data_IF_367626676862
#
_entry.id   IF_367626676862
#
_cell.length_a   1.000
_cell.length_b   1.000
_cell.length_c   1.000
_cell.angle_alpha   90.00
_cell.angle_beta   90.00
_cell.angle_gamma   90.00
#
_symmetry.space_group_name_H-M   'P 1'
#
loop_
_entity.id
_entity.type
_entity.pdbx_description
1 polymer ?
#
# COMPACT_ATOMS: atom_id res chain seq x y z
N UNK A 1 -12.03 -27.62 -2.66
CA UNK A 1 -12.93 -28.25 -3.86
C UNK A 1 -12.46 -26.94 -4.90
N UNK A 2 -12.38 -27.30 -6.41
CA UNK A 2 -12.20 -25.99 -6.79
C UNK A 2 -12.00 -26.61 -8.27
N UNK A 3 -12.42 -25.60 -9.27
CA UNK A 3 -11.92 -26.40 -11.05
C UNK A 3 -10.52 -25.63 -11.15
N UNK A 4 -9.63 -25.55 -10.44
CA UNK A 4 -8.63 -25.41 -11.09
C UNK A 4 -7.35 -26.32 -11.86
N UNK A 5 -6.60 -26.53 -12.45
CA UNK A 5 -5.53 -27.49 -13.12
C UNK A 5 -5.09 -28.31 -11.66
N UNK A 6 -4.85 -27.86 -10.38
CA UNK A 6 -3.87 -28.72 -9.74
C UNK A 6 -5.09 -29.01 -8.55
N UNK A 7 -5.26 -30.17 -7.56
CA UNK A 7 -5.52 -30.96 -6.74
C UNK A 7 -4.27 -30.41 -5.18
N UNK A 8 -5.19 -29.77 -3.85
CA UNK A 8 -4.07 -30.42 -2.71
C UNK A 8 -3.61 -31.71 -2.42
N UNK A 9 -2.60 -31.35 -2.29
CA UNK A 9 -2.43 -33.17 -1.45
C UNK A 9 -1.60 -32.92 -0.20
N UNK A 10 -1.04 -32.28 0.44
CA UNK A 10 -0.60 -31.96 1.57
C UNK A 10 -0.24 -30.82 2.02
N UNK A 11 -0.39 -30.69 3.39
CA UNK A 11 0.01 -29.37 3.71
C UNK A 11 0.75 -29.31 5.19
N UNK A 12 1.61 -28.79 5.47
CA UNK A 12 2.58 -28.82 6.54
C UNK A 12 2.83 -27.60 7.06
N UNK A 13 1.99 -26.56 8.09
CA UNK A 13 2.21 -25.52 8.53
C UNK A 13 3.55 -25.29 8.68
N UNK A 14 4.26 -23.71 8.54
CA UNK A 14 5.27 -23.10 8.31
C UNK A 14 6.18 -23.99 7.23
N UNK A 15 6.18 -24.95 6.86
CA UNK A 15 7.23 -25.64 6.15
C UNK A 15 7.05 -25.93 4.41
N UNK A 16 5.32 -26.19 4.16
CA UNK A 16 5.64 -26.65 2.69
C UNK A 16 3.93 -26.70 2.49
N UNK A 17 3.71 -26.66 1.05
CA UNK A 17 2.03 -26.96 0.42
C UNK A 17 2.26 -27.67 -0.70
N UNK A 18 2.07 -28.83 -0.43
CA UNK A 18 1.66 -29.52 -1.79
C UNK A 18 0.50 -29.67 -2.79
N UNK A 19 0.57 -29.35 -4.05
CA UNK A 19 -0.57 -29.56 -4.39
C UNK A 19 -0.27 -30.83 -5.79
N UNK A 20 -0.95 -31.35 -6.63
CA UNK A 20 -0.87 -32.10 -7.47
C UNK A 20 -2.01 -32.19 -8.87
N UNK A 21 -1.33 -32.07 -9.93
CA UNK A 21 -1.85 -32.30 -11.25
C UNK A 21 -3.58 -32.81 -11.57
N UNK A 22 -4.53 -32.36 -11.66
CA UNK A 22 -5.78 -32.42 -11.46
C UNK A 22 -5.83 -33.21 -13.13
N UNK A 23 -5.70 -34.27 -13.53
CA UNK A 23 -6.00 -35.45 -14.53
C UNK A 23 -7.61 -34.93 -14.93
N UNK A 24 -8.74 -34.69 -14.46
CA UNK A 24 -9.75 -34.28 -14.40
C UNK A 24 -9.98 -32.64 -14.68
N UNK A 25 -9.03 -32.06 -15.03
CA UNK A 25 -9.47 -30.28 -14.80
C UNK A 25 -9.65 -30.25 -16.80
N UNK A 26 -10.76 -29.49 -16.62
CA UNK A 26 -11.28 -29.50 -18.15
C UNK A 26 -10.99 -28.58 -18.68
N UNK A 27 -9.85 -27.68 -18.66
CA UNK A 27 -9.09 -27.00 -19.65
C UNK A 27 -7.83 -28.24 -19.97
N UNK A 28 -6.64 -27.25 -20.53
CA UNK A 28 -5.53 -27.80 -21.28
C UNK A 28 -4.66 -28.55 -20.01
N UNK A 29 -4.24 -29.71 -20.59
CA UNK A 29 -3.38 -30.37 -19.53
C UNK A 29 -2.45 -29.10 -18.75
N UNK A 30 -1.55 -29.59 -17.67
CA UNK A 30 -0.52 -28.68 -17.02
C UNK A 30 0.92 -29.45 -17.46
N UNK A 31 2.05 -28.79 -17.63
CA UNK A 31 2.96 -29.51 -17.71
C UNK A 31 3.35 -30.31 -16.42
N UNK A 32 3.33 -29.64 -15.54
CA UNK A 32 4.16 -30.15 -13.82
C UNK A 32 3.06 -31.41 -13.52
N UNK A 33 3.93 -32.40 -12.69
CA UNK A 33 3.21 -33.54 -12.26
C UNK A 33 2.34 -32.74 -10.71
N UNK A 34 3.61 -32.09 -10.14
CA UNK A 34 3.09 -31.42 -8.33
C UNK A 34 3.81 -30.55 -8.75
N UNK A 35 3.64 -29.14 -7.10
CA UNK A 35 4.08 -28.39 -6.86
C UNK A 35 4.54 -28.06 -5.66
N UNK A 36 5.90 -28.48 -4.94
CA UNK A 36 5.66 -27.81 -3.67
C UNK A 36 5.83 -26.15 -3.15
N UNK A 37 5.03 -25.57 -2.57
CA UNK A 37 5.32 -24.09 -2.04
C UNK A 37 6.14 -24.09 -1.19
N UNK A 38 6.84 -23.57 -1.02
CA UNK A 38 7.96 -23.43 0.24
C UNK A 38 7.61 -22.15 1.25
N UNK A 39 7.27 -21.62 2.24
CA UNK A 39 7.25 -20.23 3.25
C UNK A 39 8.71 -19.76 3.46
N UNK A 40 9.38 -19.45 2.72
CA UNK A 40 10.81 -18.69 2.81
C UNK A 40 10.69 -17.08 3.08
N UNK A 41 10.99 -16.97 4.03
CA UNK A 41 10.29 -15.28 4.31
C UNK A 41 11.57 -14.61 4.23
N UNK A 42 12.22 -15.05 4.82
CA UNK A 42 13.98 -14.13 4.70
C UNK A 42 14.53 -13.68 2.84
N UNK A 43 14.50 -12.86 2.28
CA UNK A 43 14.70 -12.59 0.63
C UNK A 43 15.61 -13.06 0.74
N UNK A 44 17.48 -13.00 1.14
CA UNK A 44 18.49 -13.19 0.55
C UNK A 44 18.35 -15.22 0.61
N UNK A 45 17.90 -15.57 1.60
CA UNK A 45 17.62 -17.07 1.56
C UNK A 45 16.47 -17.64 0.53
N UNK A 46 15.45 -16.82 -0.28
CA UNK A 46 14.98 -17.32 -0.74
C UNK A 46 15.99 -16.84 -1.91
N UNK A 47 16.93 -16.17 -2.26
CA UNK A 47 17.65 -16.08 -3.72
C UNK A 47 18.81 -16.69 -3.51
N UNK A 48 19.26 -17.29 -2.55
CA UNK A 48 20.30 -18.43 -2.10
C UNK A 48 19.71 -19.80 -2.49
N UNK A 49 18.35 -19.88 -1.45
CA UNK A 49 17.82 -21.24 -2.05
C UNK A 49 17.52 -21.52 -4.06
N UNK A 50 17.38 -20.41 -4.55
CA UNK A 50 17.39 -20.66 -6.20
C UNK A 50 18.43 -20.76 -6.81
N UNK A 51 19.78 -20.01 -6.13
CA UNK A 51 20.99 -20.17 -6.46
C UNK A 51 21.17 -21.88 -6.47
N UNK A 52 21.32 -22.54 -5.32
CA UNK A 52 21.38 -24.09 -4.95
C UNK A 52 20.96 -24.55 -6.04
N UNK A 53 19.46 -24.40 -6.13
CA UNK A 53 18.78 -25.41 -6.71
C UNK A 53 17.72 -26.15 -5.76
N UNK A 54 17.71 -25.64 -4.66
CA UNK A 54 16.72 -26.41 -3.97
C UNK A 54 15.11 -25.86 -3.88
N UNK A 55 15.46 -24.70 -4.94
CA UNK A 55 13.99 -24.07 -5.30
C UNK A 55 13.85 -23.91 -6.93
N UNK A 56 12.69 -23.89 -7.83
CA UNK A 56 12.92 -23.98 -9.37
C UNK A 56 12.42 -22.38 -9.68
N UNK A 57 11.68 -21.67 -8.83
CA UNK A 57 11.30 -20.53 -8.45
C UNK A 57 11.07 -19.84 -7.14
N UNK A 58 11.67 -18.34 -7.54
CA UNK A 58 11.13 -17.28 -6.19
C UNK A 58 10.13 -16.27 -6.79
N UNK A 59 9.33 -15.62 -6.01
CA UNK A 59 9.20 -14.52 -5.65
C UNK A 59 9.16 -13.06 -4.90
N UNK A 60 8.77 -12.25 -5.23
CA UNK A 60 9.50 -10.87 -4.59
C UNK A 60 11.19 -11.16 -4.42
N UNK A 61 11.78 -11.30 -5.39
CA UNK A 61 13.06 -10.98 -5.39
C UNK A 61 13.12 -9.75 -4.71
N UNK A 62 14.56 -9.28 -4.01
CA UNK A 62 15.22 -8.02 -3.25
C UNK A 62 15.67 -7.37 -4.63
N UNK A 63 15.63 -5.94 -4.51
CA UNK A 63 16.17 -4.85 -5.88
C UNK A 63 17.79 -5.59 -5.93
N UNK A 64 17.97 -5.79 -5.15
CA UNK A 64 19.76 -5.73 -4.73
C UNK A 64 20.43 -6.79 -5.35
N UNK A 65 19.35 -8.02 -5.42
CA UNK A 65 20.03 -9.31 -6.16
C UNK A 65 19.70 -9.67 -7.66
N UNK A 66 18.68 -8.58 -7.70
CA UNK A 66 18.59 -8.85 -9.27
C UNK A 66 19.47 -8.97 -10.54
N UNK A 67 20.51 -7.85 -10.97
CA UNK A 67 21.62 -7.62 -11.01
C UNK A 67 22.86 -8.73 -11.02
N UNK A 68 22.50 -9.40 -10.15
CA UNK A 68 22.95 -10.64 -10.27
C UNK A 68 22.61 -11.97 -10.59
N UNK A 69 21.16 -12.36 -10.48
CA UNK A 69 20.86 -13.18 -11.05
C UNK A 69 20.11 -13.37 -12.06
N UNK A 70 19.90 -12.04 -12.73
CA UNK A 70 20.24 -11.41 -14.09
C UNK A 70 21.71 -11.89 -14.93
N UNK A 71 22.62 -11.92 -14.73
CA UNK A 71 24.06 -12.60 -15.19
C UNK A 71 24.09 -13.79 -14.53
N UNK A 72 23.11 -14.47 -14.33
CA UNK A 72 23.63 -16.27 -14.22
C UNK A 72 23.30 -17.39 -15.11
N UNK A 73 23.80 -18.39 -15.88
CA UNK A 73 23.63 -19.13 -16.41
C UNK A 73 22.31 -19.83 -15.96
N UNK A 74 21.48 -20.16 -16.60
CA UNK A 74 20.40 -21.16 -16.27
C UNK A 74 18.99 -20.70 -15.12
N UNK A 75 19.44 -19.14 -15.00
CA UNK A 75 18.07 -18.50 -14.29
C UNK A 75 17.47 -17.25 -15.29
N UNK A 76 16.51 -17.27 -15.06
CA UNK A 76 15.66 -16.66 -16.20
C UNK A 76 14.58 -15.48 -14.87
N UNK A 77 14.90 -13.76 -15.33
CA UNK A 77 14.11 -12.89 -14.20
C UNK A 77 13.05 -12.85 -15.60
N UNK A 78 11.78 -12.44 -15.26
CA UNK A 78 10.58 -11.78 -15.04
C UNK A 78 10.41 -10.57 -14.63
N UNK A 79 9.79 -9.75 -15.10
CA UNK A 79 9.80 -8.41 -14.77
C UNK A 79 7.96 -7.93 -15.01
N UNK A 80 7.71 -7.16 -14.11
CA UNK A 80 5.88 -6.98 -14.58
C UNK A 80 5.35 -5.32 -13.87
N UNK A 81 4.56 -4.85 -14.52
CA UNK A 81 4.36 -3.73 -13.89
C UNK A 81 3.43 -4.08 -13.07
N UNK A 82 3.71 -4.34 -11.44
CA UNK A 82 2.49 -4.55 -10.54
C UNK A 82 1.12 -3.54 -10.33
N UNK A 83 0.05 -3.98 -10.46
CA UNK A 83 -0.78 -3.27 -9.61
C UNK A 83 -1.12 -2.69 -8.43
N UNK A 84 0.01 -2.88 -7.26
CA UNK A 84 0.43 -3.19 -6.19
C UNK A 84 0.67 -1.45 -5.33
N UNK A 85 0.21 -0.37 -4.88
CA UNK A 85 0.32 0.62 -4.41
C UNK A 85 1.20 0.46 -3.30
N UNK A 86 1.60 1.38 -2.75
CA UNK A 86 2.52 1.77 -1.09
C UNK A 86 1.93 2.89 -0.80
N UNK A 87 1.19 3.28 -0.38
CA UNK A 87 0.48 4.33 0.23
C UNK A 87 0.46 4.98 1.44
N UNK A 88 1.03 6.27 2.26
CA UNK A 88 0.51 6.39 3.52
C UNK A 88 -0.22 6.87 4.13
N UNK A 89 -1.07 6.31 5.03
CA UNK A 89 -2.77 6.90 5.64
C UNK A 89 -2.05 7.76 6.68
N UNK A 90 -2.81 8.74 6.51
CA UNK A 90 -2.76 10.04 7.37
C UNK A 90 -4.05 10.34 7.80
N UNK A 91 -4.03 9.83 9.93
CA UNK A 91 -5.45 9.66 10.03
C UNK A 91 -5.91 11.78 10.60
N UNK A 92 -7.14 11.57 9.82
CA UNK A 92 -8.36 12.75 9.96
C UNK A 92 -9.44 12.76 11.14
N UNK A 93 -9.21 12.10 12.03
CA UNK A 93 -10.09 12.02 13.14
C UNK A 93 -9.32 12.62 14.16
N UNK A 94 -9.98 12.62 15.37
CA UNK A 94 -9.31 13.00 17.03
C UNK A 94 -9.34 11.53 17.06
N UNK A 95 -7.88 11.70 17.87
CA UNK A 95 -7.20 10.53 18.26
C UNK A 95 -6.80 8.98 17.80
N UNK A 96 -6.07 8.83 17.79
CA UNK A 96 -5.11 7.38 18.02
C UNK A 96 -5.54 7.44 19.31
N UNK A 97 -5.63 6.01 19.91
CA UNK A 97 -5.24 5.59 21.40
C UNK A 97 -3.51 6.46 22.24
N UNK A 98 -3.20 6.49 21.15
CA UNK A 98 -2.02 6.28 21.89
C UNK A 98 -0.93 8.07 20.94
N UNK A 99 -0.45 8.62 22.28
CA UNK A 99 0.13 9.99 21.35
C UNK A 99 1.26 9.39 20.61
N UNK A 100 1.28 9.13 19.04
CA UNK A 100 1.91 9.03 18.13
C UNK A 100 2.23 10.67 17.46
N UNK A 101 1.74 11.26 17.85
CA UNK A 101 2.26 13.20 17.53
C UNK A 101 2.49 13.86 18.62
N UNK A 102 3.38 14.20 19.01
CA UNK A 102 3.05 15.63 20.24
C UNK A 102 3.85 16.61 19.27
N UNK A 103 3.65 17.49 20.19
CA UNK A 103 4.62 19.03 20.13
C UNK A 103 6.21 18.38 20.17
N UNK A 104 7.33 19.34 20.10
CA UNK A 104 8.50 19.55 20.18
C UNK A 104 8.94 19.20 22.01
N UNK A 105 8.09 19.48 22.70
CA UNK A 105 7.91 19.14 24.28
C UNK A 105 7.72 18.04 24.48
N UNK A 106 7.04 16.69 23.90
CA UNK A 106 6.28 15.34 24.03
C UNK A 106 4.77 15.64 24.68
N UNK A 107 4.31 16.75 24.52
CA UNK A 107 2.98 17.02 24.89
C UNK A 107 2.03 16.65 23.60
N UNK A 108 1.05 15.68 23.76
CA UNK A 108 0.02 15.40 23.00
C UNK A 108 -0.62 16.29 22.34
N UNK A 109 -0.67 16.16 21.35
CA UNK A 109 -1.20 17.14 20.15
C UNK A 109 -2.21 16.38 19.22
N UNK A 110 -3.56 17.02 19.29
CA UNK A 110 -4.51 16.57 17.85
C UNK A 110 -3.87 16.14 16.66
N UNK A 111 -4.15 15.46 16.51
CA UNK A 111 -3.67 15.06 14.46
C UNK A 111 -3.66 16.31 13.68
N UNK A 112 -2.48 16.63 13.81
CA UNK A 112 -2.24 17.70 12.73
C UNK A 112 -2.75 17.37 10.73
N UNK A 113 -2.86 16.21 10.77
CA UNK A 113 -4.06 15.51 9.15
C UNK A 113 -5.24 15.72 9.03
N UNK A 114 -5.70 16.16 10.21
CA UNK A 114 -7.44 16.98 9.91
C UNK A 114 -7.64 18.15 8.81
N UNK A 115 -6.43 19.14 8.76
CA UNK A 115 -5.93 20.02 8.29
C UNK A 115 -5.69 19.30 6.78
N UNK A 116 -6.23 19.99 5.93
CA UNK A 116 -5.88 19.25 4.42
C UNK A 116 -4.78 20.27 3.81
N UNK A 117 -3.85 21.18 4.53
CA UNK A 117 -2.68 21.70 3.65
C UNK A 117 -1.56 20.89 4.93
N UNK A 118 -1.82 20.66 5.63
CA UNK A 118 -0.85 20.00 6.48
C UNK A 118 -0.73 18.14 5.62
N UNK A 119 -1.57 17.46 5.16
CA UNK A 119 -1.41 16.15 4.11
C UNK A 119 -0.88 16.40 3.04
N UNK A 120 -1.48 17.94 2.93
CA UNK A 120 -0.74 18.06 1.17
C UNK A 120 0.94 18.47 1.50
N UNK A 121 0.83 18.99 2.81
CA UNK A 121 2.80 19.29 3.60
C UNK A 121 3.26 18.06 3.37
N UNK A 122 2.50 17.03 3.73
CA UNK A 122 3.24 15.56 3.82
C UNK A 122 3.61 14.95 2.33
N UNK A 123 2.54 15.34 1.26
CA UNK A 123 2.35 14.61 -0.06
C UNK A 123 4.00 15.62 -0.59
N UNK A 124 4.09 17.02 -0.58
CA UNK A 124 5.34 17.11 -1.31
C UNK A 124 6.37 17.55 -0.52
N UNK A 125 6.56 17.10 0.55
CA UNK A 125 7.66 16.21 1.28
C UNK A 125 8.65 15.68 0.52
N UNK A 126 7.59 14.26 0.18
CA UNK A 126 7.84 13.12 -0.08
C UNK A 126 8.24 13.10 -1.72
N UNK A 127 9.31 12.74 -1.98
CA UNK A 127 10.34 12.63 -3.07
C UNK A 127 10.10 11.40 -3.84
N UNK A 128 9.46 10.61 -4.21
CA UNK A 128 8.84 9.94 -4.75
C UNK A 128 9.77 9.02 -5.32
N UNK A 129 10.09 10.22 -6.44
CA UNK A 129 11.15 9.64 -7.88
C UNK A 129 12.59 9.33 -7.03
N UNK A 130 12.86 9.86 -5.88
CA UNK A 130 14.35 9.14 -4.93
C UNK A 130 14.14 8.20 -4.54
N UNK A 131 12.95 7.79 -3.65
CA UNK A 131 12.06 6.70 -3.36
C UNK A 131 12.59 5.40 -4.39
N UNK A 132 11.93 5.69 -5.32
CA UNK A 132 12.30 4.96 -6.26
C UNK A 132 13.45 4.54 -6.91
N UNK A 133 14.38 5.43 -7.39
CA UNK A 133 15.79 5.33 -8.09
C UNK A 133 16.96 4.75 -6.99
N UNK A 134 16.26 5.39 -5.49
CA UNK A 134 17.57 5.13 -4.88
C UNK A 134 17.19 3.60 -3.33
N UNK A 135 16.08 3.74 -3.01
CA UNK A 135 15.37 2.81 -2.41
C UNK A 135 15.00 1.37 -3.10
N UNK A 136 14.21 1.41 -4.03
CA UNK A 136 13.74 0.34 -4.67
C UNK A 136 15.07 -0.10 -6.27
N UNK A 137 15.68 0.94 -6.51
CA UNK A 137 16.65 0.62 -7.52
C UNK A 137 16.08 0.67 -9.16
N UNK A 138 15.28 1.71 -9.17
CA UNK A 138 14.54 1.97 -10.25
C UNK A 138 13.21 0.73 -10.59
N UNK A 139 13.09 0.21 -9.70
CA UNK A 139 11.80 -1.03 -9.75
C UNK A 139 10.37 -0.72 -9.53
N UNK A 140 9.79 0.28 -9.35
CA UNK A 140 8.80 0.86 -8.64
C UNK A 140 8.83 2.24 -9.73
N UNK A 141 7.75 3.04 -9.60
CA UNK A 141 7.10 4.53 -9.95
C UNK A 141 6.27 5.25 -9.34
N UNK A 142 6.46 6.12 -8.94
CA UNK A 142 5.80 7.04 -8.44
C UNK A 142 4.01 7.15 -8.94
N UNK A 143 3.00 7.55 -8.01
CA UNK A 143 1.90 7.33 -8.37
C UNK A 143 1.20 7.99 -7.53
N UNK A 144 0.05 8.85 -8.00
CA UNK A 144 -0.33 9.55 -7.80
C UNK A 144 -2.20 8.72 -7.34
N UNK A 145 -2.56 7.91 -7.51
CA UNK A 145 -3.87 7.03 -7.71
C UNK A 145 -3.80 5.77 -7.49
N UNK A 146 -5.07 5.25 -7.31
CA UNK A 146 -4.97 3.84 -7.39
C UNK A 146 -4.98 2.75 -8.29
N UNK A 147 -5.70 3.21 -9.40
CA UNK A 147 -5.03 2.87 -10.64
C UNK A 147 -4.15 3.04 -11.12
N UNK A 148 -3.06 2.30 -11.72
CA UNK A 148 -1.52 2.43 -12.46
C UNK A 148 -2.60 2.91 -14.32
N UNK A 149 -1.32 3.49 -15.48
CA UNK A 149 -1.46 4.10 -16.62
C UNK A 149 -1.96 2.64 -17.38
N UNK A 150 -2.93 2.25 -17.91
CA UNK A 150 -3.40 0.94 -18.56
C UNK A 150 -4.14 0.28 -17.91
N UNK A 151 -4.92 0.38 -16.84
CA UNK A 151 -6.07 -0.61 -16.14
C UNK A 151 -7.26 0.77 -16.24
N UNK A 152 -8.40 -0.15 -16.19
CA UNK A 152 -9.85 0.71 -16.15
C UNK A 152 -9.56 1.17 -14.59
N UNK A 153 -10.38 2.49 -15.06
CA UNK A 153 -10.27 3.45 -13.77
C UNK A 153 -9.17 4.53 -13.40
N UNK A 154 -8.31 4.42 -14.48
CA UNK A 154 -7.23 5.18 -14.46
C UNK A 154 -7.89 7.15 -14.97
N UNK A 155 -7.12 7.72 -14.39
CA UNK A 155 -7.33 9.34 -14.52
C UNK A 155 -5.79 10.03 -15.44
N UNK A 156 -5.95 10.78 -16.30
CA UNK A 156 -4.92 10.98 -16.71
C UNK A 156 -4.77 12.27 -16.44
N UNK A 157 -5.72 13.01 -15.37
CA UNK A 157 -5.83 13.48 -14.24
C UNK A 157 -5.20 14.15 -13.09
N UNK A 158 -4.88 13.02 -12.89
CA UNK A 158 -4.20 12.67 -11.30
C UNK A 158 -3.02 11.70 -11.74
N UNK A 159 -1.26 12.82 -10.91
CA UNK A 159 -0.43 12.58 -11.09
C UNK A 159 -0.07 12.43 -9.81
N UNK A 160 1.64 11.66 -9.09
CA UNK A 160 1.94 12.17 -7.91
C UNK A 160 2.09 13.99 -7.83
N UNK A 161 2.11 13.67 -6.49
CA UNK A 161 2.70 15.16 -6.37
C UNK A 161 3.92 15.52 -6.57
N UNK A 162 4.28 16.52 -7.42
CA UNK A 162 5.58 16.86 -7.29
C UNK A 162 6.57 17.50 -6.02
N UNK A 163 7.79 16.98 -5.57
CA UNK A 163 8.61 17.38 -5.11
C UNK A 163 8.98 18.32 -4.30
N UNK A 164 8.46 19.20 -3.22
CA UNK A 164 8.39 20.59 -3.43
C UNK A 164 8.69 20.44 -1.54
N UNK A 165 9.76 20.63 -0.70
CA UNK A 165 9.49 20.98 0.52
C UNK A 165 9.55 22.26 1.03
N UNK A 166 9.80 23.34 -0.25
CA UNK A 166 9.55 24.58 0.23
C UNK A 166 8.15 25.11 0.78
N UNK A 167 7.66 24.87 -0.68
CA UNK A 167 5.77 24.91 -0.28
C UNK A 167 5.27 23.92 0.85
N UNK A 168 6.24 22.69 1.13
CA UNK A 168 5.60 21.77 2.26
C UNK A 168 5.55 22.65 3.54
N UNK A 169 7.03 23.30 3.60
CA UNK A 169 6.72 24.42 4.87
C UNK A 169 6.43 25.64 5.04
N UNK A 170 5.62 26.37 3.93
CA UNK A 170 4.99 27.02 4.09
C UNK A 170 3.24 26.71 4.55
N UNK A 171 2.84 25.88 3.75
CA UNK A 171 1.56 25.06 4.20
C UNK A 171 1.26 24.69 5.90
N UNK A 172 2.77 24.22 6.03
CA UNK A 172 2.72 23.69 7.52
C UNK A 172 2.89 24.91 8.28
N UNK A 173 3.62 26.14 8.15
CA UNK A 173 2.93 27.46 8.56
C UNK A 173 1.69 27.87 8.51
N UNK A 174 1.41 27.90 7.39
CA UNK A 174 -0.31 28.39 7.43
C UNK A 174 -1.00 28.07 8.09
N UNK A 175 -0.72 26.45 8.36
CA UNK A 175 -2.04 25.45 9.62
C UNK A 175 -1.64 25.60 11.00
N UNK A 176 -0.42 26.22 11.31
CA UNK A 176 -0.02 26.77 12.35
C UNK A 176 0.85 25.73 12.99
N UNK A 177 1.79 24.88 12.08
CA UNK A 177 2.61 24.22 12.63
C UNK A 177 4.16 24.34 12.04
N UNK A 178 4.45 26.11 11.78
CA UNK A 178 5.64 26.37 11.65
C UNK A 178 6.96 25.91 12.65
N UNK A 179 6.55 25.72 13.58
CA UNK A 179 7.84 25.23 14.60
C UNK A 179 8.11 23.66 14.63
N UNK A 180 7.23 22.97 13.62
CA UNK A 180 7.12 21.66 13.56
C UNK A 180 6.57 20.50 14.99
N UNK A 181 6.86 19.42 14.50
CA UNK A 181 6.12 18.81 15.56
C UNK A 181 6.77 16.97 15.53
N UNK A 182 6.56 16.18 16.82
CA UNK A 182 7.01 14.59 16.05
C UNK A 182 6.01 14.16 16.04
N UNK A 183 6.46 13.00 15.23
CA UNK A 183 5.56 12.11 14.37
C UNK A 183 5.92 10.91 14.50
N UNK A 184 5.16 9.72 14.70
CA UNK A 184 6.37 8.78 14.32
C UNK A 184 5.27 8.07 13.45
N UNK A 185 5.50 7.09 11.96
CA UNK A 185 5.10 6.35 11.26
C UNK A 185 5.67 5.06 11.30
N UNK A 186 4.14 4.45 11.12
CA UNK A 186 4.13 2.58 11.25
C UNK A 186 4.40 1.75 10.14
N UNK A 187 4.73 0.52 10.29
CA UNK A 187 4.74 0.08 8.91
C UNK A 187 4.45 -1.71 9.10
N UNK A 188 4.43 -2.46 7.95
CA UNK A 188 4.94 -4.04 8.28
C UNK A 188 6.36 -3.66 8.27
N UNK A 189 7.11 -4.69 8.90
CA UNK A 189 8.65 -5.61 8.23
C UNK A 189 8.40 -6.46 7.61
N UNK A 190 8.81 -6.94 6.23
CA UNK A 190 9.33 -8.08 5.59
C UNK A 190 7.79 -8.31 4.74
N UNK A 191 7.10 -7.27 4.44
CA UNK A 191 5.48 -8.16 4.24
C UNK A 191 5.83 -7.03 2.70
N UNK A 192 6.36 -6.09 2.25
CA UNK A 192 6.75 -5.28 0.81
C UNK A 192 8.00 -5.33 0.80
N UNK A 193 8.80 -5.31 -0.76
CA UNK A 193 10.04 -4.67 -1.49
C UNK A 193 10.69 -4.03 -0.88
N UNK A 194 11.78 -3.68 0.28
CA UNK A 194 12.24 -2.51 1.11
C UNK A 194 11.22 -1.80 1.80
N UNK A 195 10.53 -2.40 2.54
CA UNK A 195 9.38 -1.47 3.57
C UNK A 195 10.08 -0.68 4.23
N UNK A 196 10.65 -1.44 5.26
CA UNK A 196 11.77 -0.05 6.28
C UNK A 196 12.35 0.65 5.88
N UNK A 197 12.79 0.34 4.85
CA UNK A 197 13.99 1.30 3.97
C UNK A 197 13.32 2.53 3.16
N UNK A 198 11.48 2.14 2.83
CA UNK A 198 11.12 3.03 2.11
C UNK A 198 10.45 4.14 3.65
N UNK A 199 10.21 3.71 4.59
CA UNK A 199 9.30 4.26 5.77
C UNK A 199 10.90 5.61 6.08
N UNK A 200 11.90 4.66 6.48
CA UNK A 200 12.93 5.55 6.70
C UNK A 200 13.20 6.50 5.94
N UNK A 201 13.45 6.48 4.75
CA UNK A 201 13.48 7.44 3.34
C UNK A 201 12.40 8.52 3.92
N UNK A 202 10.95 7.97 4.18
CA UNK A 202 9.79 9.16 4.37
C UNK A 202 10.15 9.43 5.41
N UNK A 203 10.67 9.37 6.88
CA UNK A 203 10.52 9.41 7.67
C UNK A 203 11.95 10.84 7.97
N UNK A 204 13.29 10.25 7.28
CA UNK A 204 14.46 11.21 6.70
C UNK A 204 13.43 12.87 5.93
N UNK A 205 12.53 12.53 5.42
CA UNK A 205 11.95 13.34 4.47
C UNK A 205 11.11 14.46 4.96
N UNK A 206 10.52 14.04 5.51
CA UNK A 206 9.57 14.80 7.07
C UNK A 206 10.55 15.45 8.34
N UNK A 207 11.71 14.54 8.41
CA UNK A 207 12.28 15.57 9.16
C UNK A 207 12.74 16.68 8.51
N UNK A 208 13.02 16.66 7.45
CA UNK A 208 13.76 18.06 6.70
C UNK A 208 12.99 19.23 6.15
N UNK A 209 11.51 18.55 6.40
CA UNK A 209 10.75 20.15 6.87
C UNK A 209 10.13 20.27 8.08
N UNK A 210 10.86 19.86 9.26
CA UNK A 210 10.51 20.41 10.69
C UNK A 210 9.97 19.40 11.33
N UNK A 211 8.55 18.02 10.70
CA UNK A 211 8.66 16.95 11.06
C UNK A 211 9.48 16.08 11.59
N UNK A 212 10.01 16.07 13.16
CA UNK A 212 10.38 15.26 13.64
C UNK A 212 10.04 13.54 13.82
N UNK A 213 10.37 12.98 12.83
CA UNK A 213 9.86 11.47 12.31
C UNK A 213 10.49 10.50 12.79
N UNK A 214 9.70 9.39 13.60
CA UNK A 214 10.89 8.33 13.80
C UNK A 214 9.82 7.44 13.05
N UNK A 215 10.16 6.22 13.50
CA UNK A 215 9.59 5.03 12.20
C UNK A 215 9.75 3.89 13.09
N UNK A 216 8.47 2.76 13.66
CA UNK A 216 7.91 1.84 14.40
C UNK A 216 7.56 0.70 13.31
N UNK A 217 8.32 -0.34 12.81
CA UNK A 217 8.03 -1.04 12.03
C UNK A 217 7.63 -2.91 12.96
N UNK A 218 6.91 -3.63 12.53
CA UNK A 218 6.93 -4.73 13.32
C UNK A 218 6.46 -6.19 12.56
N UNK A 219 6.06 -7.04 12.26
CA UNK A 219 5.93 -8.06 11.77
C UNK A 219 5.01 -8.23 11.02
N UNK A 220 4.46 -8.28 9.70
CA UNK A 220 3.29 -8.06 9.42
C UNK A 220 1.92 -8.41 9.58
N UNK A 221 1.98 -9.74 10.52
CA UNK A 221 1.16 -10.57 11.13
C UNK A 221 0.27 -9.54 12.29
N UNK A 222 1.02 -9.01 13.20
CA UNK A 222 1.07 -7.86 14.49
C UNK A 222 0.60 -6.93 13.34
N UNK A 223 1.18 -6.05 12.65
CA UNK A 223 0.80 -4.53 11.80
C UNK A 223 -0.49 -4.73 11.39
N UNK A 224 -0.70 -5.88 10.55
CA UNK A 224 -2.18 -5.69 10.05
C UNK A 224 -3.35 -6.05 11.24
N UNK A 225 -3.37 -6.93 12.20
CA UNK A 225 -3.55 -6.78 13.31
C UNK A 225 -4.43 -5.55 13.94
N UNK A 226 -3.52 -4.87 14.39
CA UNK A 226 -3.11 -3.25 14.78
C UNK A 226 -3.91 -2.79 13.90
N UNK A 227 -3.20 -2.55 12.50
CA UNK A 227 -4.23 -1.46 11.79
C UNK A 227 -5.75 -1.61 11.34
N UNK A 228 -6.17 -3.46 11.51
CA UNK A 228 -7.18 -3.50 10.11
C UNK A 228 -8.08 -3.60 11.50
N UNK A 229 -8.20 -4.33 12.80
CA UNK A 229 -8.89 -4.13 13.81
C UNK A 229 -9.22 -3.26 14.97
N UNK A 230 -7.59 -2.49 14.50
CA UNK A 230 -7.46 -0.97 16.13
C UNK A 230 -6.93 -1.73 16.92
N UNK A 231 -6.66 -0.68 17.99
CA UNK A 231 -6.41 -0.76 18.98
C UNK A 231 -7.19 -1.80 19.99
N UNK A 232 -7.17 -1.89 21.65
CA UNK A 232 -7.90 -2.71 22.13
C UNK A 232 -9.41 -2.24 22.17
N UNK A 233 -9.70 -1.00 22.27
CA UNK A 233 -11.37 -0.37 21.59
C UNK A 233 -11.77 -0.19 20.72
N UNK A 234 -11.09 -0.97 19.57
CA UNK A 234 -11.49 -1.43 18.12
C UNK A 234 -11.47 0.13 17.52
N UNK A 235 -10.40 1.09 18.05
CA UNK A 235 -10.16 2.51 17.53
C UNK A 235 -8.86 2.50 16.79
N UNK A 236 -9.25 3.56 15.22
CA UNK A 236 -7.72 3.48 14.62
C UNK A 236 -6.24 4.14 15.88
N UNK A 237 -5.47 2.73 15.47
CA UNK A 237 -4.55 3.02 16.46
C UNK A 237 -3.20 3.54 16.03
N UNK A 238 -3.09 4.06 14.64
CA UNK A 238 -1.99 5.27 13.84
C UNK A 238 -2.57 5.90 13.50
N UNK A 239 -1.57 7.05 13.86
CA UNK A 239 -1.62 8.53 13.47
C UNK A 239 -1.28 8.50 12.05
N UNK A 240 0.01 7.93 11.41
CA UNK A 240 0.54 7.71 10.10
C UNK A 240 0.55 5.88 10.12
N UNK A 241 0.33 5.35 9.23
CA UNK A 241 1.13 4.02 9.09
C UNK A 241 1.11 3.56 7.31
N UNK A 242 2.18 3.06 7.03
CA UNK A 242 2.68 2.76 5.37
C UNK A 242 1.87 1.35 5.46
N UNK A 243 1.12 0.96 4.26
CA UNK A 243 0.05 -0.13 4.21
C UNK A 243 0.44 -0.56 2.26
N UNK A 244 -0.36 -1.05 2.13
CA UNK A 244 -0.24 -1.97 0.70
C UNK A 244 -1.32 -2.48 -0.31
N UNK A 245 -1.31 -1.81 -1.00
CA UNK A 245 -2.63 -2.62 -2.02
C UNK A 245 -2.79 -2.86 -3.20
N UNK A 246 -3.09 -3.76 -3.80
CA UNK A 246 -3.11 -4.56 -4.77
C UNK A 246 -5.01 -5.10 -5.47
N UNK A 247 -5.13 -4.14 -6.43
CA UNK A 247 -6.38 -4.66 -7.15
C UNK A 247 -6.21 -6.13 -7.53
N UNK A 248 -6.65 -6.96 -7.49
CA UNK A 248 -6.91 -8.60 -8.08
C UNK A 248 -8.33 -8.57 -8.79
N UNK A 249 -8.88 -7.94 -8.82
CA UNK A 249 -9.76 -7.78 -9.29
C UNK A 249 -9.58 -6.97 -11.21
N UNK A 250 -9.11 -5.94 -10.71
CA UNK A 250 -8.83 -4.44 -11.91
C UNK A 250 -10.04 -3.90 -11.41
N UNK A 251 -11.21 -4.14 -10.80
CA UNK A 251 -11.99 -3.02 -11.06
C UNK A 251 -11.95 -2.02 -10.31
N UNK A 252 -12.15 -0.62 -10.80
CA UNK A 252 -11.54 0.48 -10.10
C UNK A 252 -12.63 0.62 -9.13
N UNK A 253 -13.94 0.31 -8.81
CA UNK A 253 -14.92 0.42 -7.73
C UNK A 253 -14.58 -0.26 -6.55
N UNK A 254 -13.73 -0.92 -6.35
CA UNK A 254 -13.04 -2.15 -5.01
C UNK A 254 -12.48 -1.48 -4.30
N UNK A 255 -11.32 -0.64 -4.64
CA UNK A 255 -10.70 0.80 -3.82
C UNK A 255 -11.44 1.66 -3.32
N UNK A 256 -12.52 2.31 -4.22
CA UNK A 256 -13.21 3.31 -3.88
C UNK A 256 -14.15 2.93 -2.44
N UNK A 257 -15.00 1.74 -3.17
CA UNK A 257 -15.69 0.85 -1.89
C UNK A 257 -15.39 0.88 -0.54
N UNK A 258 -13.62 0.53 -0.72
CA UNK A 258 -13.26 -0.19 0.54
C UNK A 258 -12.62 0.77 1.22
N UNK A 259 -11.61 1.90 0.75
CA UNK A 259 -10.91 3.02 1.08
C UNK A 259 -11.16 4.20 1.46
N UNK A 260 -12.14 4.57 0.59
CA UNK A 260 -12.84 6.44 0.31
C UNK A 260 -13.96 6.26 1.07
N UNK A 261 -14.79 5.30 0.11
CA UNK A 261 -16.29 5.59 0.68
C UNK A 261 -16.60 5.68 2.17
N UNK A 262 -17.54 6.72 2.87
CA UNK A 262 -17.62 6.93 4.13
C UNK A 262 -17.97 5.21 4.61
N UNK A 263 -17.50 4.84 6.02
CA UNK A 263 -17.75 3.69 6.67
C UNK A 263 -19.11 3.73 7.01
N UNK A 264 -19.67 2.91 6.56
CA UNK A 264 -21.08 2.37 6.76
C UNK A 264 -21.41 0.39 6.72
N UNK A 265 -20.85 0.10 8.13
CA UNK A 265 -20.76 -1.11 8.02
C UNK A 265 -21.89 -2.11 8.03
N UNK A 266 -23.29 -1.59 7.88
CA UNK A 266 -24.39 -2.50 7.05
C UNK A 266 -24.53 -2.83 5.73
N UNK A 267 -23.82 -1.83 5.32
CA UNK A 267 -23.82 -1.25 3.72
C UNK A 267 -22.76 -2.30 3.07
N UNK A 268 -21.62 -2.63 3.89
CA UNK A 268 -20.27 -3.14 3.57
C UNK A 268 -19.17 -2.50 2.67
N UNK A 269 -19.52 -0.86 3.42
CA UNK A 269 -19.31 0.15 2.77
C UNK A 269 -18.00 0.59 3.77
N UNK A 270 -16.95 1.06 2.92
CA UNK A 270 -15.89 1.82 3.61
C UNK A 270 -15.02 0.66 5.05
N UNK A 271 -14.80 -0.65 4.73
CA UNK A 271 -14.69 -1.31 6.27
C UNK A 271 -12.56 -1.09 5.86
N UNK A 272 -12.06 -0.86 4.70
CA UNK A 272 -10.39 -0.38 5.07
C UNK A 272 -10.27 1.05 5.03
N UNK A 273 -11.53 1.93 5.32
CA UNK A 273 -11.46 3.54 5.55
C UNK A 273 -11.01 3.66 6.77
N UNK A 274 -9.62 3.78 7.31
CA UNK A 274 -9.48 4.13 8.29
C UNK A 274 -8.61 5.31 8.84
N UNK A 275 -8.72 6.11 7.72
CA UNK A 275 -8.11 7.54 7.83
C UNK A 275 -9.33 8.44 8.04
N UNK A 276 -10.64 8.04 8.04
CA UNK A 276 -11.83 8.90 8.55
C UNK A 276 -12.25 9.81 7.27
N UNK A 277 -11.54 9.39 6.67
CA UNK A 277 -12.46 10.23 5.18
C UNK A 277 -14.02 10.19 4.96
N UNK A 278 -14.56 11.34 4.75
CA UNK A 278 -15.97 11.03 4.28
C UNK A 278 -16.36 12.38 3.68
N UNK A 279 -17.01 11.85 2.33
CA UNK A 279 -17.43 12.85 1.34
C UNK A 279 -18.65 12.33 0.81
N UNK A 280 -19.94 12.94 0.84
CA UNK A 280 -21.29 12.44 0.55
C UNK A 280 -21.50 12.62 -1.07
N UNK A 281 -20.80 13.58 -1.45
CA UNK A 281 -20.55 13.55 -3.25
C UNK A 281 -19.64 12.57 -3.92
N UNK A 282 -19.05 12.03 -3.11
CA UNK A 282 -17.71 10.81 -3.40
C UNK A 282 -18.61 9.46 -3.26
N UNK A 283 -19.15 9.52 -1.93
CA UNK A 283 -19.52 8.16 -1.49
C UNK A 283 -20.65 8.08 -2.82
N UNK A 284 -22.25 9.21 -2.82
CA UNK A 284 -23.06 8.55 -3.75
C UNK A 284 -22.32 8.72 -5.44
N UNK A 285 -21.52 9.38 -6.13
CA UNK A 285 -20.86 8.48 -7.44
C UNK A 285 -20.22 7.32 -7.38
N UNK A 286 -19.90 6.96 -5.77
CA UNK A 286 -19.48 5.56 -5.82
C UNK A 286 -20.74 4.69 -5.51
N UNK A 287 -21.80 4.69 -5.68
CA UNK A 287 -22.53 4.13 -5.64
C UNK A 287 -23.54 3.75 -6.56
N UNK A 288 -23.59 5.40 -7.44
CA UNK A 288 -24.51 5.50 -8.51
C UNK A 288 -23.62 4.38 -9.83
N UNK A 289 -22.28 4.60 -9.36
CA UNK A 289 -21.45 4.02 -10.54
C UNK A 289 -21.31 2.25 -10.45
N UNK A 290 -21.54 1.90 -9.12
CA UNK A 290 -21.92 0.45 -8.82
C UNK A 290 -23.14 0.20 -9.22
N UNK A 291 -24.41 0.39 -9.41
CA UNK A 291 -25.20 0.81 -9.80
C UNK A 291 -25.33 0.50 -11.17
N UNK A 292 -24.57 1.15 -11.57
CA UNK A 292 -25.18 1.79 -13.16
C UNK A 292 -24.56 0.14 -14.00
N UNK A 293 -26.13 -0.19 -14.99
CA UNK A 293 -26.15 -0.85 -15.69
C UNK A 293 -24.92 -1.04 -17.33
N UNK A 294 -24.57 0.93 -17.04
CA UNK A 294 -24.06 0.85 -18.29
C UNK A 294 -22.31 1.39 -17.64
N UNK A 295 -21.24 0.45 -18.12
CA UNK A 295 -20.25 -0.03 -18.06
C UNK A 295 -19.46 1.59 -18.33
N UNK A 296 -19.61 2.27 -19.53
CA UNK A 296 -19.05 3.21 -19.46
C UNK A 296 -19.23 4.32 -18.52
N UNK A 297 -20.06 4.80 -18.42
CA UNK A 297 -20.68 5.78 -17.53
C UNK A 297 -20.55 5.34 -15.83
N UNK A 298 -20.64 4.05 -15.50
CA UNK A 298 -19.81 3.56 -14.36
C UNK A 298 -18.39 4.15 -14.02
N UNK A 299 -17.51 4.11 -15.23
CA UNK A 299 -16.73 4.48 -14.96
C UNK A 299 -15.97 5.77 -14.59
N UNK A 300 -16.67 6.52 -15.52
CA UNK A 300 -16.86 7.96 -15.57
C UNK A 300 -17.01 8.41 -14.31
N UNK A 301 -17.68 7.59 -13.76
CA UNK A 301 -18.12 8.15 -12.36
C UNK A 301 -16.99 7.37 -11.18
N UNK A 302 -16.43 6.47 -11.39
CA UNK A 302 -15.40 5.93 -10.64
C UNK A 302 -13.46 7.04 -10.90
N UNK A 303 -14.00 7.31 -12.12
CA UNK A 303 -12.68 8.16 -12.44
C UNK A 303 -13.07 10.07 -11.33
N UNK A 304 -14.44 10.04 -11.90
CA UNK A 304 -14.34 11.91 -10.96
C UNK A 304 -14.23 11.48 -9.45
N UNK A 305 -15.30 10.37 -8.95
CA UNK A 305 -15.16 10.03 -7.44
C UNK A 305 -13.42 9.83 -6.87
N UNK A 306 -12.45 9.61 -7.65
CA UNK A 306 -11.07 9.66 -7.38
C UNK A 306 -10.59 10.32 -7.50
N UNK A 307 -10.72 11.70 -8.87
CA UNK A 307 -10.19 12.74 -8.81
C UNK A 307 -10.55 13.66 -7.57
N UNK A 308 -11.49 13.85 -7.03
CA UNK A 308 -12.02 14.11 -5.90
C UNK A 308 -11.62 14.07 -4.76
N UNK A 309 -11.63 12.74 -4.56
CA UNK A 309 -11.19 12.41 -3.33
C UNK A 309 -9.16 12.29 -3.19
N UNK A 310 -8.60 12.36 -4.35
CA UNK A 310 -6.99 12.52 -4.10
C UNK A 310 -6.92 14.28 -4.36
N UNK A 311 -7.84 14.91 -4.87
CA UNK A 311 -6.88 16.43 -4.97
C UNK A 311 -7.89 16.74 -3.56
N UNK A 312 -8.96 16.38 -2.49
CA UNK A 312 -9.18 17.02 -1.44
C UNK A 312 -8.75 16.01 0.00
N UNK A 313 -8.38 15.22 -0.18
CA UNK A 313 -7.90 14.10 1.22
C UNK A 313 -6.91 13.29 0.86
N UNK A 314 -6.60 12.99 0.30
CA UNK A 314 -5.38 12.14 -0.22
C UNK A 314 -4.25 11.99 -0.91
N UNK A 315 -3.29 12.00 -0.21
CA UNK A 315 -1.64 11.85 -0.78
C UNK A 315 -1.06 10.32 -0.64
#
# INVERSE_FOLDING_TARGET
FGTGPFTFSKWMPGDLIEIKRNDNYWGSAVEWDSITIRPIKDGTTRTAALISGDVDFIERVAPADLPNLEKRDGIKVFRSVSNRLLYLTLHMTDNPIKPYVTDLNDNPIPSPFQDFRMRKAVSLAINRQAISDRVMDGLSSPAGQFSPKGYIGYSPNLNADPYDPSQAKTLMAEAGYGDGFKLTIHGPAGRYANDTRILEAIAQMLSSIGIETSVETMPASVFFKRFARGGPDKKPEFTAAMSGYANGSGEPSHPLRIFIHTKQKERGYGPGNRNGYSNAEVDKMIEDGRASMDIENGEKLFIKATEIAITVSIT
#
